data_IF_590859937216
#
_entry.id   IF_590859937216
#
_cell.length_a   1.000
_cell.length_b   1.000
_cell.length_c   1.000
_cell.angle_alpha   90.00
_cell.angle_beta   90.00
_cell.angle_gamma   90.00
#
_symmetry.space_group_name_H-M   'P 1'
#
loop_
_entity.id
_entity.type
_entity.pdbx_description
1 polymer ?
#
# COMPACT_ATOMS: atom_id res chain seq x y z
N UNK A 1 9.36 -8.32 9.70
CA UNK A 1 10.73 -8.20 10.71
C UNK A 1 11.92 -8.28 10.35
N UNK A 2 12.09 -9.20 8.66
CA UNK A 2 13.47 -9.24 8.89
C UNK A 2 13.97 -8.28 8.19
N UNK A 3 13.19 -7.90 7.16
CA UNK A 3 13.29 -6.42 6.38
C UNK A 3 13.63 -5.10 7.03
N UNK A 4 13.24 -4.93 8.30
CA UNK A 4 13.30 -3.96 9.13
C UNK A 4 14.89 -4.18 9.94
N UNK A 5 15.53 -5.35 10.19
CA UNK A 5 16.18 -5.50 10.62
C UNK A 5 17.58 -5.51 9.51
N UNK A 6 17.19 -5.75 8.01
CA UNK A 6 18.33 -5.36 7.16
C UNK A 6 18.38 -3.90 6.63
N UNK A 7 17.23 -2.66 6.91
CA UNK A 7 17.32 -1.76 6.88
C UNK A 7 18.41 -1.22 7.56
N UNK A 8 17.79 -1.23 8.82
CA UNK A 8 18.95 -0.36 9.92
C UNK A 8 20.46 -1.32 9.85
N UNK A 9 20.83 -2.48 9.93
CA UNK A 9 22.30 -3.02 9.28
C UNK A 9 22.70 -2.40 8.10
N UNK A 10 22.00 -1.78 7.05
CA UNK A 10 22.57 -1.40 5.70
C UNK A 10 22.99 0.50 5.75
N UNK A 11 22.50 1.02 6.72
CA UNK A 11 23.07 2.26 7.04
C UNK A 11 23.05 3.36 6.25
N UNK A 12 22.18 3.15 5.25
CA UNK A 12 22.56 4.19 3.57
C UNK A 12 20.97 4.70 3.49
N UNK A 13 20.69 5.73 4.40
CA UNK A 13 19.42 6.59 4.16
C UNK A 13 19.07 6.49 2.90
N UNK A 14 19.73 6.90 1.61
CA UNK A 14 19.25 6.79 0.03
C UNK A 14 18.82 5.74 -0.32
N UNK A 15 18.85 4.14 0.66
CA UNK A 15 18.13 3.17 0.31
C UNK A 15 16.67 2.62 0.17
N UNK A 16 16.17 3.28 0.77
CA UNK A 16 14.45 3.21 1.43
C UNK A 16 13.76 4.08 0.57
N UNK A 17 14.46 5.19 -0.19
CA UNK A 17 13.48 5.99 -1.21
C UNK A 17 13.80 4.77 -2.51
N UNK A 18 15.10 4.52 -2.68
CA UNK A 18 15.06 3.82 -4.39
C UNK A 18 14.66 2.01 -3.85
N UNK A 19 14.52 2.04 -3.02
CA UNK A 19 13.83 0.37 -2.95
C UNK A 19 12.08 1.08 -2.48
N UNK A 20 11.92 1.95 -3.25
CA UNK A 20 10.20 2.37 -3.21
C UNK A 20 9.82 2.25 -4.83
N UNK A 21 8.90 1.28 -5.09
CA UNK A 21 8.49 1.33 -6.50
C UNK A 21 8.19 2.57 -7.12
N UNK A 22 7.65 3.22 -6.26
CA UNK A 22 7.49 4.38 -6.92
C UNK A 22 7.99 5.52 -7.06
N UNK A 23 9.43 5.69 -6.88
CA UNK A 23 11.04 6.20 -7.48
C UNK A 23 11.32 6.08 -8.97
N UNK A 24 10.75 5.07 -9.57
CA UNK A 24 10.70 4.67 -10.54
C UNK A 24 9.90 6.14 -11.69
N UNK A 25 8.47 6.18 -10.93
CA UNK A 25 7.74 7.47 -11.43
C UNK A 25 8.54 8.33 -11.08
N UNK A 26 8.54 8.76 -10.38
CA UNK A 26 9.00 10.15 -9.69
C UNK A 26 10.31 10.12 -10.42
N UNK A 27 11.17 9.53 -10.38
CA UNK A 27 12.26 10.18 -11.25
C UNK A 27 12.59 9.26 -12.77
N UNK A 28 11.54 8.49 -13.08
CA UNK A 28 11.78 8.19 -14.80
C UNK A 28 11.52 8.84 -15.54
N UNK A 29 10.50 10.04 -15.59
CA UNK A 29 9.66 11.09 -16.33
C UNK A 29 10.68 12.46 -16.12
N UNK A 30 11.75 12.58 -15.27
CA UNK A 30 12.93 13.64 -15.33
C UNK A 30 13.35 13.83 -16.85
N UNK A 31 13.83 14.95 -16.48
CA UNK A 31 14.71 15.58 -18.08
C UNK A 31 15.85 14.75 -18.24
N UNK A 32 16.22 14.35 -16.81
CA UNK A 32 18.18 13.63 -16.85
C UNK A 32 17.93 12.15 -16.99
N UNK A 33 16.35 11.59 -17.12
CA UNK A 33 16.22 9.96 -17.01
C UNK A 33 17.64 9.52 -17.91
N UNK A 34 17.68 9.95 -19.36
CA UNK A 34 18.60 9.82 -20.18
C UNK A 34 20.06 9.25 -19.66
N UNK A 35 20.50 10.22 -18.42
CA UNK A 35 21.96 10.48 -17.73
C UNK A 35 21.82 9.44 -16.18
N UNK A 36 20.39 9.36 -16.09
CA UNK A 36 20.61 8.32 -14.98
C UNK A 36 19.99 6.57 -14.93
N UNK A 37 20.20 6.58 -16.51
CA UNK A 37 20.03 4.99 -16.74
C UNK A 37 21.45 4.67 -16.90
N UNK A 38 22.55 5.24 -16.57
CA UNK A 38 23.85 4.64 -17.13
C UNK A 38 24.34 4.37 -15.74
N UNK A 39 23.84 4.54 -14.50
CA UNK A 39 23.80 3.72 -13.11
C UNK A 39 23.06 2.75 -12.97
N UNK A 40 24.17 1.91 -13.15
CA UNK A 40 23.53 0.45 -12.44
C UNK A 40 22.58 0.25 -11.38
N UNK A 41 22.25 1.08 -10.41
CA UNK A 41 21.73 1.07 -8.92
C UNK A 41 19.97 1.87 -9.61
N UNK A 42 20.01 2.54 -10.39
CA UNK A 42 18.29 2.79 -10.78
C UNK A 42 17.85 1.76 -12.14
N UNK A 43 19.05 1.69 -12.97
CA UNK A 43 18.29 0.39 -13.50
C UNK A 43 17.72 -1.08 -13.09
N UNK A 44 18.36 -1.29 -12.05
CA UNK A 44 17.75 -2.07 -10.60
C UNK A 44 16.57 -1.18 -9.91
N UNK A 45 16.59 -0.43 -10.25
CA UNK A 45 15.08 0.46 -9.58
C UNK A 45 13.98 0.06 -10.20
N UNK A 46 14.29 0.46 -11.27
CA UNK A 46 13.39 0.60 -12.59
C UNK A 46 12.75 -0.75 -12.92
N UNK A 47 13.58 -1.92 -13.00
CA UNK A 47 13.12 -3.04 -12.98
C UNK A 47 12.45 -3.89 -11.74
N UNK A 48 12.77 -3.67 -10.59
CA UNK A 48 12.50 -3.95 -9.62
C UNK A 48 10.59 -3.49 -9.39
N UNK A 49 10.24 -2.08 -10.03
CA UNK A 49 9.23 -1.38 -10.17
C UNK A 49 8.02 -2.13 -10.90
N UNK A 50 8.98 -2.23 -12.07
CA UNK A 50 8.34 -3.23 -13.17
C UNK A 50 7.98 -4.81 -13.21
N UNK A 51 8.90 -5.20 -12.23
CA UNK A 51 8.34 -6.65 -11.39
C UNK A 51 7.26 -6.96 -10.40
N UNK A 52 7.13 -5.72 -9.63
CA UNK A 52 6.07 -5.57 -8.88
C UNK A 52 4.80 -5.59 -9.60
N UNK A 53 4.74 -4.57 -10.28
CA UNK A 53 3.53 -4.19 -11.17
C UNK A 53 2.90 -5.76 -11.92
N UNK A 54 4.03 -6.12 -12.40
CA UNK A 54 3.71 -7.52 -13.23
C UNK A 54 3.03 -8.44 -12.14
N UNK A 55 3.57 -8.70 -11.41
CA UNK A 55 3.01 -9.38 -10.18
C UNK A 55 2.55 -8.97 -8.98
N UNK A 56 1.51 -7.75 -9.55
CA UNK A 56 0.74 -7.13 -8.78
C UNK A 56 -0.96 -7.44 -9.96
N UNK A 57 -0.77 -8.00 -11.00
CA UNK A 57 -1.33 -8.60 -12.02
C UNK A 57 -2.32 -9.75 -11.30
N UNK A 58 -1.30 -10.79 -10.63
CA UNK A 58 -1.55 -11.90 -10.35
C UNK A 58 -2.32 -12.10 -8.38
N UNK A 59 -1.13 -11.59 -8.27
CA UNK A 59 -1.53 -11.01 -6.57
C UNK A 59 -1.91 -10.02 -5.94
N UNK A 60 -2.59 -9.22 -6.85
CA UNK A 60 -2.68 -7.98 -6.15
C UNK A 60 -1.59 -7.40 -5.67
N UNK A 61 -2.08 -6.78 -4.22
CA UNK A 61 -1.44 -5.61 -3.51
C UNK A 61 -0.47 -6.55 -2.11
N UNK A 62 -0.01 -7.49 -2.64
CA UNK A 62 0.51 -8.29 -1.48
C UNK A 62 1.48 -7.91 -0.69
N UNK A 63 2.62 -7.05 -1.77
CA UNK A 63 3.84 -6.35 -1.64
C UNK A 63 3.31 -5.05 -0.59
N UNK A 64 2.13 -3.90 -0.47
CA UNK A 64 2.31 -3.54 0.49
C UNK A 64 2.10 -4.44 1.71
N UNK A 65 1.44 -5.57 1.79
CA UNK A 65 1.21 -6.37 2.96
C UNK A 65 2.37 -6.70 4.00
N UNK A 66 3.36 -7.12 2.85
CA UNK A 66 4.71 -7.84 3.57
C UNK A 66 5.92 -7.23 3.60
N UNK A 67 6.07 -6.11 2.47
CA UNK A 67 7.29 -5.80 2.07
C UNK A 67 7.42 -4.28 2.42
N UNK A 68 6.29 -3.64 2.51
CA UNK A 68 6.29 -1.85 2.23
C UNK A 68 6.59 -1.59 3.71
N UNK A 69 7.51 -1.21 3.74
CA UNK A 69 7.80 -0.09 5.57
C UNK A 69 6.76 0.39 5.83
N UNK A 70 6.45 1.21 5.40
CA UNK A 70 5.70 2.76 5.65
C UNK A 70 4.01 2.11 5.98
N UNK A 71 3.43 0.81 4.93
CA UNK A 71 2.51 0.17 5.61
C UNK A 71 3.06 -0.62 6.88
N UNK A 72 4.26 -1.16 7.04
CA UNK A 72 4.02 -2.01 8.37
C UNK A 72 4.04 -1.07 9.29
N UNK A 73 5.15 -0.20 9.72
CA UNK A 73 5.26 1.25 10.45
C UNK A 73 3.87 1.49 10.95
N UNK A 74 2.86 2.24 10.21
CA UNK A 74 1.80 2.59 10.46
C UNK A 74 0.31 1.34 11.10
N UNK A 75 1.14 0.09 10.82
CA UNK A 75 0.41 -0.96 11.67
C UNK A 75 1.15 -1.47 12.70
N UNK A 76 1.95 -0.92 12.58
CA UNK A 76 2.62 -1.33 14.22
C UNK A 76 2.23 -0.40 15.54
N UNK A 77 2.13 0.89 14.79
CA UNK A 77 2.02 2.54 15.84
C UNK A 77 0.50 1.94 15.92
N UNK A 78 -0.61 1.99 15.09
CA UNK A 78 -2.13 1.69 15.27
C UNK A 78 -2.28 0.55 16.21
N UNK A 79 -1.35 -0.62 16.48
CA UNK A 79 -1.40 -1.99 17.03
C UNK A 79 -1.02 -1.40 18.36
N UNK A 80 -0.37 -0.43 18.54
CA UNK A 80 0.52 -0.20 19.69
C UNK A 80 -0.43 0.91 20.63
N UNK A 81 -0.85 1.86 20.00
CA UNK A 81 -1.92 2.33 20.64
C UNK A 81 -3.29 2.07 20.61
N UNK A 82 -3.37 1.35 20.04
CA UNK A 82 -5.12 0.59 20.24
C UNK A 82 -5.03 -0.62 20.65
N UNK A 83 -3.88 -1.30 21.44
CA UNK A 83 -3.88 -2.28 22.11
C UNK A 83 -4.89 -2.39 23.37
N UNK A 84 -5.51 -1.14 23.83
CA UNK A 84 -6.53 -1.79 25.10
C UNK A 84 -7.47 -1.12 24.65
N UNK A 85 -7.71 -0.87 23.46
CA UNK A 85 -9.20 -0.46 22.96
C UNK A 85 -10.00 -1.89 22.20
N UNK A 86 -10.94 -2.64 22.73
CA UNK A 86 -11.98 -3.38 22.09
C UNK A 86 -12.85 -3.01 20.72
N UNK A 87 -12.59 -1.64 20.56
CA UNK A 87 -13.65 -1.74 19.48
C UNK A 87 -12.60 -1.02 18.39
N UNK A 88 -12.41 -1.08 17.50
CA UNK A 88 -12.21 -0.44 16.01
C UNK A 88 -12.91 0.37 15.78
N UNK A 89 -12.54 1.85 16.21
CA UNK A 89 -13.30 2.91 15.24
C UNK A 89 -13.23 2.43 13.52
N UNK A 90 -14.43 1.67 13.12
CA UNK A 90 -14.49 1.67 11.83
C UNK A 90 -14.55 3.39 11.13
N UNK A 91 -14.26 3.85 9.74
CA UNK A 91 -14.81 4.64 9.07
C UNK A 91 -15.99 3.88 8.43
N UNK A 92 -17.16 4.84 8.01
CA UNK A 92 -18.22 4.26 7.28
C UNK A 92 -17.92 3.79 6.12
N UNK A 93 -18.37 2.72 5.57
CA UNK A 93 -18.28 1.96 4.34
C UNK A 93 -18.66 2.86 3.04
N UNK A 94 -19.83 4.20 2.96
CA UNK A 94 -20.24 5.45 2.08
C UNK A 94 -18.50 6.46 2.16
N UNK A 95 -18.04 7.11 3.34
CA UNK A 95 -17.00 7.24 3.38
C UNK A 95 -15.80 7.02 2.45
N UNK A 96 -15.81 5.78 3.17
CA UNK A 96 -14.67 4.66 2.58
C UNK A 96 -14.50 4.88 1.07
N UNK A 97 -15.52 4.79 0.53
CA UNK A 97 -15.61 4.51 -1.01
C UNK A 97 -15.08 5.80 -1.76
N UNK A 98 -16.26 7.54 -1.22
CA UNK A 98 -15.25 8.35 -1.22
C UNK A 98 -13.93 8.56 -1.31
N UNK A 99 -13.44 8.80 0.16
CA UNK A 99 -12.19 8.90 0.53
C UNK A 99 -11.27 7.88 -0.28
N UNK A 100 -11.47 6.95 -0.46
CA UNK A 100 -10.52 5.63 -1.29
C UNK A 100 -10.34 6.83 -2.84
N UNK A 101 -11.01 7.25 -3.60
CA UNK A 101 -10.63 7.90 -4.61
C UNK A 101 -9.58 9.01 -5.04
N UNK A 102 -9.23 10.07 -3.17
CA UNK A 102 -8.23 10.74 -3.42
C UNK A 102 -7.05 10.34 -3.59
N UNK A 103 -6.75 9.00 -3.56
CA UNK A 103 -5.69 8.20 -4.30
C UNK A 103 -4.90 8.39 -5.86
N UNK A 104 -6.11 8.53 -6.25
CA UNK A 104 -6.43 8.47 -7.94
C UNK A 104 -5.96 10.07 -8.52
N UNK A 105 -6.56 10.56 -7.50
CA UNK A 105 -6.31 11.83 -7.74
C UNK A 105 -4.89 12.80 -7.40
N UNK A 106 -4.47 12.27 -6.34
CA UNK A 106 -2.90 12.19 -6.05
C UNK A 106 -2.16 11.11 -6.83
N UNK A 107 -2.33 10.13 -7.75
CA UNK A 107 -1.85 9.44 -8.38
C UNK A 107 -1.99 10.79 -9.67
N UNK A 108 -3.16 10.88 -10.32
CA UNK A 108 -3.00 12.02 -11.40
C UNK A 108 -2.13 13.18 -11.70
N UNK A 109 -2.03 13.85 -10.18
CA UNK A 109 -1.28 15.34 -10.20
C UNK A 109 0.31 14.86 -9.76
N UNK A 110 0.19 13.90 -9.45
CA UNK A 110 2.36 13.40 -9.47
C UNK A 110 3.02 12.80 -11.07
N UNK A 111 1.51 12.26 -11.67
CA UNK A 111 1.78 11.74 -12.93
C UNK A 111 1.94 13.21 -14.08
N UNK A 112 1.53 13.78 -13.80
CA UNK A 112 1.41 14.96 -14.23
C UNK A 112 2.58 16.04 -14.08
N UNK A 113 3.17 16.49 -12.77
CA UNK A 113 4.19 16.84 -12.39
C UNK A 113 5.43 16.23 -13.06
N UNK A 114 5.46 14.62 -13.21
CA UNK A 114 6.68 14.14 -13.30
C UNK A 114 6.56 14.13 -15.15
N UNK A 115 5.57 14.08 -15.77
CA UNK A 115 5.72 14.42 -16.96
C UNK A 115 6.34 16.25 -17.26
N UNK A 116 6.03 17.06 -16.61
CA UNK A 116 6.42 18.42 -16.43
C UNK A 116 7.71 18.69 -16.12
N UNK A 117 8.55 17.51 -15.42
CA UNK A 117 9.69 17.36 -15.03
C UNK A 117 9.75 18.38 -13.95
N UNK A 118 8.89 18.50 -13.31
CA UNK A 118 8.85 19.54 -11.78
C UNK A 118 8.40 18.25 -10.68
N UNK A 119 8.86 16.83 -10.70
CA UNK A 119 8.81 15.84 -9.87
C UNK A 119 9.26 16.23 -8.46
N UNK A 120 10.49 17.49 -8.23
CA UNK A 120 11.45 17.52 -7.12
C UNK A 120 9.89 17.99 -6.11
N UNK A 121 9.03 18.95 -6.45
CA UNK A 121 7.92 19.11 -5.29
C UNK A 121 7.54 17.95 -4.76
N UNK A 122 6.89 17.00 -5.33
CA UNK A 122 6.43 15.83 -5.03
C UNK A 122 7.42 15.02 -3.84
N UNK A 123 8.70 15.00 -4.49
CA UNK A 123 9.77 14.47 -3.45
C UNK A 123 9.57 15.00 -2.41
N UNK A 124 9.78 16.23 -2.23
CA UNK A 124 9.80 17.04 -0.93
C UNK A 124 8.39 16.34 0.13
N UNK A 125 7.58 16.37 -0.62
CA UNK A 125 6.07 15.94 -0.16
C UNK A 125 5.65 14.55 0.41
N UNK A 126 6.69 13.67 0.10
CA UNK A 126 6.80 12.65 0.10
C UNK A 126 7.24 11.85 1.46
N UNK A 127 6.37 10.63 2.22
CA UNK A 127 6.45 10.38 3.95
C UNK A 127 7.71 9.63 3.77
N UNK A 128 8.24 9.00 2.59
CA UNK A 128 9.54 7.87 2.36
C UNK A 128 10.46 8.42 2.08
N UNK A 129 10.61 9.83 1.39
CA UNK A 129 11.72 10.28 1.44
C UNK A 129 12.23 11.05 2.69
N UNK A 130 11.08 11.87 3.46
CA UNK A 130 11.25 12.71 4.58
C UNK A 130 11.63 11.59 5.74
N UNK A 131 11.25 10.36 5.71
CA UNK A 131 12.01 9.11 6.95
C UNK A 131 13.53 8.96 5.95
N UNK A 132 13.80 9.07 5.54
CA UNK A 132 15.12 8.21 4.94
C UNK A 132 15.89 9.64 4.53
N UNK A 133 16.03 11.02 4.81
CA UNK A 133 16.74 12.03 4.91
C UNK A 133 16.65 12.30 6.76
N UNK A 134 16.26 11.69 7.24
CA UNK A 134 16.49 12.42 8.90
C UNK A 134 17.21 13.48 8.96
N UNK A 135 18.85 13.51 8.68
CA UNK A 135 19.17 14.76 9.24
C UNK A 135 19.24 16.24 8.10
N UNK A 136 18.86 16.11 6.78
CA UNK A 136 18.59 16.93 6.37
C UNK A 136 17.44 17.14 5.66
N UNK A 137 16.14 17.00 7.09
CA UNK A 137 14.83 17.30 6.63
C UNK A 137 13.97 18.52 6.06
N UNK A 138 13.42 18.59 5.11
CA UNK A 138 12.52 19.48 4.71
C UNK A 138 11.47 20.16 5.65
N UNK A 139 11.50 20.85 6.85
CA UNK A 139 10.26 20.72 7.52
C UNK A 139 8.91 20.99 7.09
N UNK A 140 8.62 20.77 6.16
CA UNK A 140 7.29 20.79 5.63
C UNK A 140 7.35 18.84 5.21
N UNK A 141 8.04 18.19 4.95
CA UNK A 141 7.99 16.94 4.99
C UNK A 141 7.99 15.60 6.39
N UNK A 142 8.70 16.53 7.56
CA UNK A 142 9.00 15.82 8.70
C UNK A 142 6.85 16.77 9.45
N UNK A 143 6.55 17.73 9.04
CA UNK A 143 5.52 17.81 9.73
C UNK A 143 4.38 16.67 8.75
N UNK A 144 4.50 16.77 7.60
CA UNK A 144 3.46 15.89 6.53
C UNK A 144 3.69 14.33 7.68
N UNK A 145 4.64 13.75 7.99
CA UNK A 145 5.22 12.60 8.54
C UNK A 145 4.19 12.45 10.06
N UNK A 146 4.32 13.39 10.57
CA UNK A 146 4.07 13.38 11.60
C UNK A 146 2.09 13.47 11.73
N UNK A 147 2.10 14.20 11.18
CA UNK A 147 0.62 14.44 10.61
C UNK A 147 0.14 12.65 10.59
N UNK A 148 0.86 12.44 9.58
CA UNK A 148 0.43 10.88 8.76
C UNK A 148 0.17 9.77 10.01
N UNK A 149 1.57 10.15 11.06
CA UNK A 149 1.62 9.36 11.94
C UNK A 149 1.06 9.27 13.02
N UNK A 150 0.11 10.39 13.41
CA UNK A 150 -0.98 11.14 14.23
C UNK A 150 -2.39 10.65 14.00
N UNK A 151 -2.43 10.81 12.44
CA UNK A 151 -3.69 10.19 12.05
C UNK A 151 -3.73 8.82 11.67
N UNK A 152 -2.62 8.10 11.42
CA UNK A 152 -2.24 6.72 11.69
C UNK A 152 -2.71 5.94 13.44
N UNK A 153 -2.52 6.89 13.86
CA UNK A 153 -3.15 6.27 15.27
C UNK A 153 -4.84 5.72 15.68
N UNK A 154 -5.57 6.78 14.82
CA UNK A 154 -6.86 6.56 14.32
C UNK A 154 -7.59 5.82 13.55
N UNK A 155 -6.82 5.46 12.96
CA UNK A 155 -7.09 5.09 11.33
C UNK A 155 -5.79 4.08 10.97
N UNK A 156 -6.13 2.41 10.71
CA UNK A 156 -4.95 1.73 10.15
C UNK A 156 -4.64 1.77 8.80
N UNK A 157 -3.84 2.49 8.62
CA UNK A 157 -3.01 2.19 6.87
C UNK A 157 -3.39 3.41 6.88
N UNK A 158 -3.70 4.68 7.13
CA UNK A 158 -4.51 5.98 6.41
C UNK A 158 -3.71 5.91 5.48
N UNK A 159 -2.56 6.22 4.90
CA UNK A 159 -1.65 6.82 3.94
C UNK A 159 -1.75 5.54 2.83
N UNK A 160 -2.24 4.06 3.04
CA UNK A 160 -2.21 3.13 2.17
C UNK A 160 -3.38 3.11 1.64
N UNK A 161 -4.62 3.70 2.32
CA UNK A 161 -6.47 3.34 1.73
C UNK A 161 -6.46 4.60 0.73
N UNK A 162 -5.66 6.30 0.82
CA UNK A 162 -6.60 7.33 0.88
C UNK A 162 -5.79 8.18 0.13
N UNK A 163 -4.33 8.34 0.46
CA UNK A 163 -3.10 9.18 -0.30
C UNK A 163 -1.99 8.41 -1.24
N UNK A 164 -1.55 7.34 -0.83
CA UNK A 164 -0.78 6.86 -1.68
C UNK A 164 -1.04 6.17 -3.08
N UNK A 165 0.00 7.21 -3.81
CA UNK A 165 -0.10 6.78 -5.59
C UNK A 165 0.13 5.45 -6.26
N UNK A 166 1.43 4.53 -5.66
CA UNK A 166 1.72 4.22 -5.49
C UNK A 166 0.74 2.76 -5.65
N UNK A 167 -0.47 3.00 -4.60
CA UNK A 167 -1.12 1.94 -4.16
C UNK A 167 -2.29 1.97 -5.32
N UNK A 168 -2.53 3.37 -5.94
CA UNK A 168 -3.80 2.99 -7.00
C UNK A 168 -3.14 3.10 -8.04
N UNK A 169 -1.54 3.14 -8.32
CA UNK A 169 -1.03 2.48 -9.59
C UNK A 169 -1.30 0.81 -9.60
N UNK A 170 -1.16 0.02 -8.49
CA UNK A 170 -1.29 -1.33 -8.13
C UNK A 170 -2.90 -1.73 -8.29
N UNK A 171 -3.80 -0.51 -8.22
CA UNK A 171 -5.30 -1.11 -8.44
C UNK A 171 -5.55 -0.76 -9.52
N UNK A 172 -4.92 -0.14 -10.89
CA UNK A 172 -5.23 0.13 -12.04
C UNK A 172 -4.40 -1.18 -13.19
N UNK A 173 -3.21 -1.37 -12.36
CA UNK A 173 -2.62 -3.01 -13.25
C UNK A 173 -3.49 -4.13 -12.56
N UNK A 174 -3.90 -4.00 -11.62
CA UNK A 174 -5.02 -4.97 -11.24
C UNK A 174 -6.17 -5.30 -11.84
N UNK A 175 -6.92 -4.18 -12.27
CA UNK A 175 -7.97 -3.78 -12.85
C UNK A 175 -8.01 -3.89 -14.32
N UNK A 176 -6.63 -3.46 -14.70
CA UNK A 176 -6.50 -4.32 -16.50
C UNK A 176 -5.70 -5.45 -16.47
N UNK A 177 -5.20 -6.43 -15.53
CA UNK A 177 -5.40 -7.95 -15.37
C UNK A 177 -6.41 -8.48 -15.05
N UNK A 178 -7.98 -7.60 -14.68
CA UNK A 178 -9.11 -8.20 -14.54
C UNK A 178 -9.55 -8.16 -15.77
N UNK A 179 -9.75 -7.16 -16.64
CA UNK A 179 -10.53 -6.66 -18.23
C UNK A 179 -9.45 -7.92 -18.65
N UNK A 180 -8.27 -8.34 -18.93
CA UNK A 180 -7.67 -9.45 -19.78
C UNK A 180 -8.23 -10.55 -19.57
N UNK A 181 -8.84 -10.98 -17.91
CA UNK A 181 -9.37 -12.58 -17.63
C UNK A 181 -8.27 -13.07 -17.16
N UNK A 182 -7.04 -12.47 -16.40
CA UNK A 182 -6.22 -13.04 -16.05
C UNK A 182 -6.33 -13.70 -14.21
N UNK A 183 -6.09 -15.14 -14.44
CA UNK A 183 -6.57 -15.50 -13.26
C UNK A 183 -5.76 -14.81 -11.70
N UNK A 184 -6.40 -14.77 -10.90
CA UNK A 184 -5.80 -13.84 -9.61
C UNK A 184 -5.74 -14.64 -8.33
N UNK A 185 -5.58 -14.18 -7.63
CA UNK A 185 -5.49 -14.62 -6.15
C UNK A 185 -6.24 -13.85 -5.33
N UNK A 186 -7.67 -14.69 -5.05
CA UNK A 186 -8.30 -13.89 -3.88
C UNK A 186 -8.76 -14.51 -3.17
N UNK A 187 -9.34 -13.89 -2.16
CA UNK A 187 -9.92 -14.59 -0.55
C UNK A 187 -11.09 -14.88 -1.04
N UNK A 188 -11.78 -16.05 -0.86
CA UNK A 188 -13.05 -16.49 -1.40
C UNK A 188 -13.81 -17.49 0.25
N UNK A 189 -15.01 -16.91 -0.06
CA UNK A 189 -15.75 -17.23 1.50
C UNK A 189 -16.45 -18.24 1.33
N UNK A 190 -16.39 -19.26 1.85
CA UNK A 190 -17.33 -20.84 2.00
C UNK A 190 -18.71 -20.01 3.00
N UNK A 191 -19.71 -19.68 2.08
CA UNK A 191 -21.01 -19.70 2.62
C UNK A 191 -21.46 -20.93 3.42
N UNK A 192 -21.23 -21.77 2.52
CA UNK A 192 -21.89 -23.04 4.14
C UNK A 192 -21.36 -23.02 5.20
N UNK A 193 -20.02 -22.59 5.29
CA UNK A 193 -19.61 -22.36 6.98
C UNK A 193 -19.20 -21.29 7.41
N UNK A 194 -19.87 -20.18 6.78
CA UNK A 194 -19.70 -18.76 7.36
C UNK A 194 -21.18 -18.63 8.35
N UNK A 195 -21.03 -17.72 9.44
CA UNK A 195 -22.14 -17.13 10.23
C UNK A 195 -22.67 -15.93 10.00
N UNK A 196 -21.73 -15.37 9.05
CA UNK A 196 -22.12 -13.98 8.77
C UNK A 196 -22.14 -13.02 9.83
N UNK A 197 -20.94 -13.10 10.72
CA UNK A 197 -20.93 -12.83 12.14
C UNK A 197 -19.81 -11.28 12.10
N UNK A 198 -19.73 -11.09 10.78
CA UNK A 198 -18.84 -9.95 10.39
C UNK A 198 -17.22 -9.70 10.87
N UNK A 199 -16.74 -10.58 11.86
CA UNK A 199 -15.59 -10.49 12.45
C UNK A 199 -14.59 -10.40 11.42
N UNK A 200 -14.66 -10.88 10.28
CA UNK A 200 -13.55 -10.59 9.25
C UNK A 200 -12.97 -8.92 8.62
N UNK A 201 -14.37 -8.25 8.82
CA UNK A 201 -14.87 -7.22 7.69
C UNK A 201 -14.55 -6.42 9.07
N UNK A 202 -14.72 -6.58 10.43
CA UNK A 202 -14.23 -5.72 11.66
C UNK A 202 -12.63 -5.86 12.05
N UNK A 203 -12.16 -6.42 11.57
CA UNK A 203 -10.81 -7.01 11.69
C UNK A 203 -9.95 -6.73 10.32
N UNK A 204 -9.86 -6.46 9.15
CA UNK A 204 -9.44 -5.85 8.30
C UNK A 204 -9.23 -4.83 8.40
N UNK A 205 -7.49 -4.45 8.11
CA UNK A 205 -6.69 -3.21 8.18
C UNK A 205 -7.53 -2.00 7.28
N UNK A 206 -7.72 -2.36 5.87
CA UNK A 206 -8.23 -1.88 4.49
C UNK A 206 -9.42 -1.54 4.44
N UNK A 207 -10.52 -2.00 5.94
CA UNK A 207 -11.77 -1.64 6.17
C UNK A 207 -12.80 -2.18 4.73
N UNK A 208 -12.37 -3.33 4.52
CA UNK A 208 -13.20 -3.88 3.51
C UNK A 208 -14.47 -4.44 4.39
N UNK A 209 -15.87 -4.60 3.36
CA UNK A 209 -16.97 -5.29 3.97
C UNK A 209 -16.49 -7.16 2.89
N UNK A 210 -16.62 -7.80 3.86
CA UNK A 210 -16.33 -9.25 3.28
C UNK A 210 -17.66 -10.23 3.25
N UNK A 211 -18.40 -9.34 3.71
CA UNK A 211 -20.00 -10.32 4.10
C UNK A 211 -21.12 -10.18 3.18
N UNK A 212 -20.41 -9.41 1.75
CA UNK A 212 -21.55 -9.17 1.07
C UNK A 212 -21.05 -10.28 -0.37
N UNK A 213 -19.83 -10.45 -0.45
CA UNK A 213 -19.72 -11.13 -2.04
C UNK A 213 -19.05 -12.54 -1.18
N UNK A 214 -19.15 -13.58 -2.22
CA UNK A 214 -18.42 -14.97 -1.91
C UNK A 214 -16.76 -14.66 -2.16
N UNK A 215 -16.52 -14.03 -3.51
CA UNK A 215 -15.14 -13.83 -3.54
C UNK A 215 -14.71 -12.27 -3.20
N UNK A 216 -13.56 -12.30 -2.67
CA UNK A 216 -13.76 -10.28 -2.40
C UNK A 216 -12.90 -9.57 -3.48
N UNK A 217 -13.68 -9.10 -4.69
CA UNK A 217 -13.24 -8.87 -5.09
C UNK A 217 -12.58 -7.22 -5.49
N UNK A 218 -12.76 -6.77 -3.79
CA UNK A 218 -12.13 -4.93 -3.77
C UNK A 218 -10.94 -5.41 -4.02
N UNK A 219 -10.08 -4.31 -4.77
CA UNK A 219 -8.71 -3.99 -5.51
C UNK A 219 -7.73 -3.46 -4.06
N UNK A 220 -8.66 -2.87 -3.03
CA UNK A 220 -7.58 -2.53 -2.04
C UNK A 220 -7.35 -3.77 -0.89
N UNK A 221 -7.61 -4.86 -1.30
CA UNK A 221 -7.21 -5.99 -0.35
C UNK A 221 -6.20 -6.36 -0.78
N UNK A 222 -5.07 -6.30 0.38
CA UNK A 222 -3.53 -6.34 0.48
C UNK A 222 -3.36 -7.88 0.76
N UNK A 223 -4.48 -8.99 0.65
CA UNK A 223 -4.22 -10.10 1.24
C UNK A 223 -3.21 -10.40 1.94
N UNK A 224 -3.49 -10.00 3.47
CA UNK A 224 -2.80 -9.71 4.39
C UNK A 224 -3.16 -10.87 5.47
N UNK A 225 -3.90 -11.62 5.25
CA UNK A 225 -4.87 -12.88 5.64
C UNK A 225 -5.39 -12.67 7.03
N UNK A 226 -5.19 -11.61 7.58
CA UNK A 226 -5.96 -11.35 9.05
C UNK A 226 -7.09 -11.43 9.40
N UNK A 227 -8.26 -11.85 7.95
CA UNK A 227 -9.53 -11.95 7.62
C UNK A 227 -9.71 -13.67 8.28
N UNK A 228 -8.86 -14.24 7.15
CA UNK A 228 -8.56 -15.67 7.76
C UNK A 228 -8.12 -16.23 9.28
N UNK A 229 -6.96 -15.65 9.59
CA UNK A 229 -6.29 -15.61 11.07
C UNK A 229 -7.45 -15.11 12.15
N UNK A 230 -8.24 -14.31 11.91
CA UNK A 230 -9.06 -14.28 12.89
C UNK A 230 -10.98 -14.78 13.17
N UNK A 231 -10.79 -15.13 12.25
CA UNK A 231 -12.08 -16.25 11.60
C UNK A 231 -12.40 -16.82 12.79
N UNK A 232 -13.20 -16.88 13.55
CA UNK A 232 -13.61 -18.12 14.48
C UNK A 232 -14.02 -19.54 14.11
N UNK A 233 -13.91 -19.69 12.62
CA UNK A 233 -14.50 -21.04 12.03
C UNK A 233 -13.17 -21.06 11.18
N UNK A 234 -12.02 -22.26 11.51
CA UNK A 234 -11.25 -22.33 10.63
C UNK A 234 -11.85 -22.49 8.97
N UNK A 235 -10.79 -22.56 8.16
CA UNK A 235 -11.47 -22.90 6.64
C UNK A 235 -12.53 -22.30 6.03
N UNK A 236 -13.17 -21.18 6.75
CA UNK A 236 -14.12 -20.31 6.39
C UNK A 236 -13.42 -19.45 5.05
N UNK A 237 -12.87 -18.82 5.27
CA UNK A 237 -11.79 -17.70 4.67
C UNK A 237 -10.59 -18.61 3.64
N UNK A 238 -10.80 -18.68 2.66
CA UNK A 238 -9.35 -19.53 2.28
C UNK A 238 -8.81 -18.72 0.83
N UNK A 239 -8.08 -18.76 0.19
CA UNK A 239 -7.50 -18.21 -0.87
C UNK A 239 -7.60 -19.39 -2.40
N UNK A 240 -7.83 -18.34 -3.23
CA UNK A 240 -8.01 -19.21 -4.27
C UNK A 240 -8.58 -18.80 -5.71
N UNK A 241 -7.56 -19.40 -6.76
CA UNK A 241 -7.71 -18.58 -7.46
C UNK A 241 -8.71 -18.34 -7.98
N UNK A 242 -9.39 -16.75 -8.80
CA UNK A 242 -10.47 -16.49 -9.62
C UNK A 242 -10.20 -17.87 -11.12
N UNK A 243 -11.84 -17.92 -11.11
CA UNK A 243 -11.47 -18.89 -12.42
C UNK A 243 -11.92 -18.25 -13.62
#
# INVERSE_FOLDING_TARGET
MLFLAGIIVCGLPYTIHNLCPYSAVCFGFSKNFLCSLNSSAFGLTIAFSFLILVLAIFFGRLFCSFICPLGTIQEYIFALFNKKSKKKKQVPHYLERRFSLVKYGVLAVTAILAIAGISYIYIRFCPIYAISLLPYIAVLGLILALLIIIVGIFIERFWCRYLCPYAALLNLFQYLGKVVGFPRLKIHRNLERCNDCGFCSLNCPMNIDLTEEEYVNNLDCILCFRCSKKCPKPDTLVWKKDK
#
